data_IF_910074842841
#
_entry.id   IF_910074842841
#
_cell.length_a   1.000
_cell.length_b   1.000
_cell.length_c   1.000
_cell.angle_alpha   90.00
_cell.angle_beta   90.00
_cell.angle_gamma   90.00
#
_symmetry.space_group_name_H-M   'P 1'
#
loop_
_entity.id
_entity.type
_entity.pdbx_description
1 polymer ?
#
# COMPACT_ATOMS: atom_id res chain seq x y z
N UNK A 1 -13.33 6.58 -11.75
CA UNK A 1 -12.01 6.43 -12.26
C UNK A 1 -11.32 7.55 -12.38
N UNK A 2 -11.36 9.38 -12.39
CA UNK A 2 -10.99 10.02 -11.97
C UNK A 2 -9.70 10.50 -11.08
N UNK A 3 -10.20 9.69 -9.88
CA UNK A 3 -9.58 9.51 -8.54
C UNK A 3 -8.16 9.03 -8.60
N UNK A 4 -8.16 7.99 -9.46
CA UNK A 4 -6.42 7.42 -9.31
C UNK A 4 -5.81 7.99 -10.03
N UNK A 5 -5.85 8.33 -11.23
CA UNK A 5 -5.29 9.44 -12.29
C UNK A 5 -5.11 10.85 -11.54
N UNK A 6 -5.61 11.10 -10.93
CA UNK A 6 -5.26 12.77 -10.29
C UNK A 6 -4.61 12.82 -9.09
N UNK A 7 -4.34 11.29 -8.15
CA UNK A 7 -4.12 11.22 -7.07
C UNK A 7 -2.39 11.41 -7.22
N UNK A 8 -1.75 12.59 -6.14
CA UNK A 8 -0.10 11.89 -6.50
C UNK A 8 0.77 11.10 -5.71
N UNK A 9 -0.32 10.10 -4.36
CA UNK A 9 -0.06 9.03 -4.14
C UNK A 9 -1.06 8.38 -3.54
N UNK A 10 -1.13 6.82 -3.51
CA UNK A 10 -2.17 5.98 -3.56
C UNK A 10 -1.47 5.33 -2.40
N UNK A 11 -2.46 5.53 -1.45
CA UNK A 11 -2.96 4.82 0.25
C UNK A 11 -3.55 3.33 -0.16
N UNK A 12 -3.05 1.93 -0.05
CA UNK A 12 -3.34 0.90 -0.07
C UNK A 12 -3.82 0.28 1.42
N UNK A 13 -4.60 0.02 1.66
CA UNK A 13 -5.37 -0.43 3.07
C UNK A 13 -5.06 -2.12 2.85
N UNK A 14 -4.00 -2.91 3.41
CA UNK A 14 -4.06 -4.27 2.76
C UNK A 14 -4.40 -5.10 4.34
N UNK A 15 -5.31 -5.69 4.46
CA UNK A 15 -6.01 -6.70 5.10
C UNK A 15 -6.06 -8.07 4.96
N UNK A 16 -6.35 -9.09 5.78
CA UNK A 16 -6.77 -10.00 5.30
C UNK A 16 -7.76 -10.30 4.01
N UNK A 17 -9.10 -9.72 4.67
CA UNK A 17 -10.35 -9.83 3.60
C UNK A 17 -9.88 -9.10 1.63
N UNK A 18 -9.08 -8.14 2.03
CA UNK A 18 -8.20 -7.47 1.00
C UNK A 18 -7.49 -8.66 0.17
N UNK A 19 -6.65 -8.98 0.86
CA UNK A 19 -5.73 -10.07 0.09
C UNK A 19 -6.35 -11.57 -0.35
N UNK A 20 -7.75 -12.31 0.34
CA UNK A 20 -8.44 -13.30 -0.15
C UNK A 20 -9.36 -12.75 -1.22
N UNK A 21 -9.35 -11.43 -1.10
CA UNK A 21 -11.06 -10.82 -2.16
C UNK A 21 -10.19 -10.90 -4.21
N UNK A 22 -10.79 -10.93 -5.28
CA UNK A 22 -10.57 -10.76 -6.28
C UNK A 22 -10.65 -9.94 -6.69
N UNK A 23 -10.64 -8.36 -5.85
CA UNK A 23 -10.66 -7.17 -5.93
C UNK A 23 -9.10 -6.99 -6.16
N UNK A 24 -8.45 -7.56 -5.27
CA UNK A 24 -6.71 -7.07 -5.24
C UNK A 24 -6.45 -7.38 -6.36
N UNK A 25 -6.35 -8.38 -7.25
CA UNK A 25 -5.78 -8.35 -8.06
C UNK A 25 -6.30 -7.52 -9.22
N UNK A 26 -7.51 -7.20 -9.71
CA UNK A 26 -7.63 -5.81 -10.13
C UNK A 26 -7.21 -4.69 -10.29
N UNK A 27 -7.12 -4.43 -8.46
CA UNK A 27 -6.53 -2.54 -8.21
C UNK A 27 -5.18 -3.19 -8.38
N UNK A 28 -4.25 -4.28 -8.15
CA UNK A 28 -3.22 -4.20 -8.07
C UNK A 28 -2.24 -4.07 -9.96
N UNK A 29 -3.30 -4.92 -10.67
CA UNK A 29 -3.47 -4.87 -11.94
C UNK A 29 -3.12 -3.33 -12.55
N UNK A 30 -3.83 -2.75 -11.93
CA UNK A 30 -4.66 -1.38 -12.27
C UNK A 30 -3.42 -0.73 -11.92
N UNK A 31 -3.15 -0.63 -10.66
CA UNK A 31 -1.75 0.37 -10.48
C UNK A 31 -0.09 -0.53 -10.84
N UNK A 32 -0.25 -1.24 -11.21
CA UNK A 32 1.09 -1.89 -12.54
C UNK A 32 0.72 -0.83 -13.50
N UNK A 33 -0.45 -0.94 -14.43
CA UNK A 33 -0.86 -0.35 -15.61
C UNK A 33 -0.13 0.95 -15.50
N UNK A 34 -0.98 1.64 -14.57
CA UNK A 34 -0.52 3.26 -14.31
C UNK A 34 0.62 3.28 -14.11
N UNK A 35 1.06 2.60 -13.13
CA UNK A 35 2.78 2.90 -12.79
C UNK A 35 3.80 2.37 -14.01
N UNK A 36 3.59 1.91 -15.25
CA UNK A 36 4.13 1.45 -16.34
C UNK A 36 3.98 2.29 -17.34
N UNK A 37 2.58 2.29 -17.54
CA UNK A 37 2.30 3.56 -18.71
C UNK A 37 2.64 5.13 -18.37
N UNK A 38 1.65 5.55 -17.15
CA UNK A 38 1.98 6.80 -16.93
C UNK A 38 3.25 6.84 -16.19
N UNK A 39 3.90 6.78 -15.33
CA UNK A 39 4.94 7.25 -13.98
C UNK A 39 6.10 6.51 -14.08
N UNK A 40 6.15 5.32 -14.64
CA UNK A 40 7.51 4.46 -15.06
C UNK A 40 7.48 4.03 -13.62
N UNK A 41 6.71 4.05 -12.73
CA UNK A 41 7.14 3.68 -11.18
C UNK A 41 5.99 3.16 -10.66
N UNK A 42 5.98 2.02 -9.88
CA UNK A 42 5.12 2.06 -8.54
C UNK A 42 5.15 2.97 -7.01
N UNK A 43 6.03 3.77 -7.36
CA UNK A 43 6.50 4.40 -5.81
C UNK A 43 5.72 5.49 -5.26
N UNK A 44 4.26 5.58 -6.46
CA UNK A 44 3.32 6.18 -5.77
C UNK A 44 2.33 5.72 -4.93
N UNK A 45 2.35 4.31 -4.81
CA UNK A 45 1.72 3.88 -4.34
C UNK A 45 2.47 3.40 -2.69
N UNK A 46 1.64 3.63 -1.53
CA UNK A 46 1.99 3.54 0.18
C UNK A 46 0.77 2.36 0.21
N UNK A 47 1.62 0.98 0.87
CA UNK A 47 0.91 0.01 1.60
C UNK A 47 0.73 0.54 3.27
N UNK A 48 -0.69 0.28 3.86
CA UNK A 48 -0.60 -0.11 5.50
C UNK A 48 -0.88 -1.76 5.22
N UNK A 49 -0.21 -2.31 5.93
CA UNK A 49 -0.31 -3.60 6.24
C UNK A 49 -1.03 -3.37 7.80
N UNK A 50 -2.31 -3.88 7.81
CA UNK A 50 -3.12 -4.64 8.94
C UNK A 50 -2.01 -5.28 9.70
N UNK A 51 -2.30 -5.48 11.32
CA UNK A 51 -2.02 -6.51 12.33
C UNK A 51 -2.04 -7.93 11.68
N UNK A 52 -2.82 -8.38 11.03
CA UNK A 52 -3.33 -9.84 10.57
C UNK A 52 -2.52 -10.27 9.73
N UNK A 53 -2.41 -9.18 8.66
CA UNK A 53 -1.18 -8.99 7.17
C UNK A 53 -0.38 -9.46 7.60
N UNK A 54 0.82 -8.03 8.35
CA UNK A 54 2.29 -7.92 8.34
C UNK A 54 2.79 -9.28 9.55
N UNK A 55 2.17 -9.74 10.44
CA UNK A 55 2.55 -10.88 10.97
C UNK A 55 1.91 -12.55 10.54
N UNK A 56 1.58 -11.96 9.57
CA UNK A 56 1.32 -13.59 8.17
C UNK A 56 2.10 -13.85 7.88
N UNK A 57 2.45 -15.29 6.68
CA UNK A 57 3.15 -15.81 6.38
C UNK A 57 3.70 -15.41 4.99
N UNK A 58 2.46 -14.81 4.14
CA UNK A 58 2.11 -15.24 2.66
C UNK A 58 1.47 -13.84 1.96
N UNK A 59 2.36 -13.05 1.26
CA UNK A 59 2.17 -11.70 0.64
C UNK A 59 2.45 -11.86 -0.81
N UNK A 60 1.02 -11.79 -1.44
CA UNK A 60 1.22 -11.86 -3.18
C UNK A 60 2.83 -11.23 -3.48
N UNK A 61 3.56 -11.50 -4.62
CA UNK A 61 4.71 -11.58 -5.02
C UNK A 61 4.72 -9.64 -5.53
N UNK A 62 3.85 -9.47 -5.70
CA UNK A 62 3.51 -7.43 -6.17
C UNK A 62 3.44 -6.66 -5.01
N UNK A 63 2.86 -7.31 -3.94
CA UNK A 63 2.87 -6.68 -2.62
C UNK A 63 4.45 -7.09 -2.03
N UNK A 64 5.19 -7.92 -2.39
CA UNK A 64 6.50 -7.99 -2.11
C UNK A 64 8.01 -7.35 -2.37
N UNK A 65 7.13 -7.04 -3.88
CA UNK A 65 7.78 -5.91 -4.52
C UNK A 65 8.04 -4.05 -3.88
N UNK A 66 6.72 -3.85 -3.81
CA UNK A 66 6.41 -2.72 -3.05
C UNK A 66 6.98 -2.82 -1.34
N UNK A 67 7.01 -3.92 -0.57
CA UNK A 67 7.76 -4.08 0.45
C UNK A 67 9.07 -3.84 0.40
N UNK A 68 9.99 -4.29 -0.51
CA UNK A 68 11.48 -4.29 -1.22
C UNK A 68 11.89 -3.09 -1.19
N UNK A 69 10.92 -1.97 -1.59
CA UNK A 69 11.19 -0.64 -1.94
C UNK A 69 10.66 0.23 -1.05
N UNK A 70 10.67 -0.42 0.41
CA UNK A 70 10.20 0.33 2.22
C UNK A 70 8.70 1.37 1.89
N UNK A 71 7.93 0.61 0.41
CA UNK A 71 6.66 1.71 0.41
C UNK A 71 5.74 0.85 1.27
N UNK A 72 5.90 0.64 2.24
CA UNK A 72 4.84 0.62 3.92
C UNK A 72 5.06 1.01 5.06
N UNK A 73 3.90 0.86 5.77
CA UNK A 73 3.76 0.89 6.95
C UNK A 73 2.87 -0.23 7.83
N UNK A 74 3.58 0.03 8.84
CA UNK A 74 2.62 -0.93 9.72
C UNK A 74 1.37 -0.10 10.52
N UNK A 75 -0.01 -0.92 10.53
CA UNK A 75 -1.01 -0.47 11.29
C UNK A 75 -0.36 -0.64 13.21
N UNK A 76 -0.29 0.08 13.79
CA UNK A 76 0.09 0.10 15.17
C UNK A 76 -0.86 -1.07 15.80
N UNK A 77 -0.60 -2.10 16.45
CA UNK A 77 -1.72 -2.65 17.46
C UNK A 77 -1.98 -1.86 18.65
N UNK A 78 -0.68 -0.99 19.22
CA UNK A 78 -0.31 -0.39 20.62
C UNK A 78 -1.03 1.00 20.44
N UNK A 79 -2.17 1.93 20.64
CA UNK A 79 -2.60 2.99 21.19
C UNK A 79 -1.47 3.55 21.13
N UNK A 80 -0.75 3.37 22.15
CA UNK A 80 0.78 4.39 22.31
C UNK A 80 1.39 4.82 20.81
N UNK A 81 1.24 3.86 19.91
CA UNK A 81 1.92 3.89 18.95
C UNK A 81 1.06 4.46 17.22
N UNK A 82 0.28 5.54 17.53
CA UNK A 82 -0.84 5.82 16.73
C UNK A 82 0.11 6.91 16.58
N UNK A 83 0.18 8.30 17.14
CA UNK A 83 1.08 8.78 16.95
C UNK A 83 2.28 9.28 16.04
N UNK A 84 3.30 8.05 15.96
CA UNK A 84 4.45 7.78 15.03
C UNK A 84 3.76 7.01 13.74
N UNK A 85 2.51 6.34 13.92
CA UNK A 85 2.29 5.55 12.71
C UNK A 85 1.73 7.37 11.55
N UNK A 86 0.87 8.05 12.11
CA UNK A 86 0.51 9.16 11.31
C UNK A 86 1.47 10.27 11.08
N UNK A 87 2.20 10.35 12.21
CA UNK A 87 3.63 11.24 11.67
C UNK A 87 4.39 10.44 10.49
N UNK A 88 4.85 9.02 10.15
CA UNK A 88 4.67 8.60 9.38
C UNK A 88 4.54 8.30 7.89
N UNK A 89 3.12 8.30 8.40
CA UNK A 89 2.06 8.36 6.63
C UNK A 89 2.14 9.67 6.48
N UNK A 90 2.16 10.62 6.74
CA UNK A 90 1.96 12.13 6.27
C UNK A 90 3.35 12.48 5.72
N UNK A 91 4.66 11.76 6.08
CA UNK A 91 5.71 12.15 5.77
C UNK A 91 5.84 11.33 3.84
N UNK A 92 5.35 9.86 4.09
CA UNK A 92 5.43 9.39 2.90
C UNK A 92 4.32 9.98 1.94
N UNK A 93 3.12 10.51 2.09
CA UNK A 93 2.47 11.35 1.38
C UNK A 93 2.48 12.49 0.51
N UNK A 94 3.77 13.05 1.63
CA UNK A 94 4.29 14.53 1.16
C UNK A 94 5.69 13.76 0.25
N UNK A 95 6.08 13.36 0.61
CA UNK A 95 7.34 12.51 -0.62
C UNK A 95 6.73 12.78 -1.98
#
# INVERSE_FOLDING_TARGET
>A
MKSLQESRRKVCIVSKKYLESKWRDYELNMAKIEGIEDRGSLDYVILILLPEVYNGKHLPKTLMDLIRKDRYIEYPMESCAYDDFWDRLIRMIEQ
#
